data_IF_409304686967
#
_entry.id   IF_409304686967
#
_cell.length_a   1.000
_cell.length_b   1.000
_cell.length_c   1.000
_cell.angle_alpha   90.00
_cell.angle_beta   90.00
_cell.angle_gamma   90.00
#
_symmetry.space_group_name_H-M   'P 1'
#
loop_
_entity.id
_entity.type
_entity.pdbx_description
1 polymer ?
#
# COMPACT_ATOMS: atom_id res chain seq x y z
N UNK A 1 -10.22 18.68 -3.80
CA UNK A 1 -10.75 17.63 -2.97
C UNK A 1 -10.96 16.23 -3.57
N UNK A 2 -10.94 14.96 -2.78
CA UNK A 2 -10.41 13.80 -3.31
C UNK A 2 -12.05 13.48 -4.02
N UNK A 3 -11.66 13.20 -5.37
CA UNK A 3 -13.16 12.86 -6.34
C UNK A 3 -13.09 10.99 -6.30
N UNK A 4 -13.56 10.52 -5.05
CA UNK A 4 -13.75 9.66 -4.39
C UNK A 4 -15.11 8.61 -5.57
N UNK A 5 -16.54 9.08 -5.62
CA UNK A 5 -17.61 8.97 -5.93
C UNK A 5 -16.91 9.24 -7.98
N UNK A 6 -16.05 10.07 -8.37
CA UNK A 6 -15.98 9.52 -10.18
C UNK A 6 -15.45 8.81 -10.46
N UNK A 7 -14.11 8.35 -9.46
CA UNK A 7 -12.89 7.23 -9.35
C UNK A 7 -13.57 5.80 -9.53
N UNK A 8 -14.77 5.92 -8.70
CA UNK A 8 -15.60 4.76 -8.74
C UNK A 8 -16.42 4.48 -9.75
N UNK A 9 -16.89 5.29 -10.51
CA UNK A 9 -17.55 5.34 -11.48
C UNK A 9 -16.73 4.87 -12.94
N UNK A 10 -15.43 5.68 -12.55
CA UNK A 10 -14.32 5.15 -13.81
C UNK A 10 -13.93 3.93 -13.80
N UNK A 11 -13.52 3.31 -13.09
CA UNK A 11 -12.86 2.01 -12.04
C UNK A 11 -14.32 0.92 -12.58
N UNK A 12 -15.62 1.06 -12.86
CA UNK A 12 -16.74 0.70 -12.89
C UNK A 12 -16.69 0.77 -14.74
N UNK A 13 -16.85 1.49 -15.40
CA UNK A 13 -16.74 2.06 -16.57
C UNK A 13 -15.30 1.28 -17.11
N UNK A 14 -14.49 1.15 -16.73
CA UNK A 14 -13.25 0.52 -17.12
C UNK A 14 -13.34 -1.33 -17.18
N UNK A 15 -14.14 -1.77 -15.94
CA UNK A 15 -14.44 -3.07 -15.92
C UNK A 15 -15.22 -3.56 -17.50
N UNK A 16 -16.59 -2.48 -17.49
CA UNK A 16 -17.43 -2.89 -18.27
C UNK A 16 -16.50 -2.96 -19.28
N UNK A 17 -15.70 -2.00 -20.04
CA UNK A 17 -15.03 -1.75 -20.97
C UNK A 17 -13.67 -3.51 -21.39
N UNK A 18 -13.53 -3.79 -20.41
CA UNK A 18 -12.42 -4.95 -20.13
C UNK A 18 -12.89 -6.55 -20.62
N UNK A 19 -14.60 -6.47 -20.13
CA UNK A 19 -14.49 -7.70 -20.81
C UNK A 19 -14.88 -8.39 -19.73
N UNK A 20 -14.47 -9.91 -19.45
CA UNK A 20 -14.43 -10.90 -18.25
C UNK A 20 -13.24 -11.73 -18.87
N UNK A 21 -12.11 -11.51 -19.87
CA UNK A 21 -10.59 -11.90 -19.99
C UNK A 21 -9.98 -11.47 -19.11
N UNK A 22 -9.58 -9.97 -19.04
CA UNK A 22 -8.83 -9.03 -17.75
C UNK A 22 -8.99 -9.76 -16.59
N UNK A 23 -7.88 -9.57 -15.76
CA UNK A 23 -8.12 -9.46 -14.35
C UNK A 23 -8.91 -8.56 -13.38
N UNK A 24 -10.27 -8.86 -13.36
CA UNK A 24 -11.45 -8.13 -12.65
C UNK A 24 -11.17 -7.76 -11.22
N UNK A 25 -10.13 -8.66 -10.96
CA UNK A 25 -9.59 -8.44 -8.92
C UNK A 25 -9.12 -7.21 -8.98
N UNK A 26 -8.14 -6.74 -9.76
CA UNK A 26 -7.78 -5.25 -9.50
C UNK A 26 -8.58 -4.12 -9.61
N UNK A 27 -9.87 -4.10 -10.72
CA UNK A 27 -10.43 -3.71 -10.79
C UNK A 27 -11.59 -3.37 -8.97
N UNK A 28 -12.01 -4.56 -8.37
CA UNK A 28 -12.98 -4.98 -7.63
C UNK A 28 -12.25 -4.34 -6.54
N UNK A 29 -10.45 -4.78 -6.61
CA UNK A 29 -9.47 -4.04 -5.46
C UNK A 29 -9.60 -2.42 -4.93
N UNK A 30 -9.59 -1.52 -6.63
CA UNK A 30 -9.69 -0.13 -6.53
C UNK A 30 -10.80 0.33 -6.28
N UNK A 31 -11.84 -0.40 -6.64
CA UNK A 31 -13.12 0.27 -6.17
C UNK A 31 -13.38 0.62 -5.10
N UNK A 32 -12.84 -1.35 -4.13
CA UNK A 32 -13.02 -1.07 -2.81
C UNK A 32 -11.91 0.00 -2.17
N UNK A 33 -11.00 0.40 -2.22
CA UNK A 33 -9.80 1.28 -1.87
C UNK A 33 -10.43 2.66 -1.83
N UNK A 34 -11.35 3.12 -2.78
CA UNK A 34 -11.73 4.05 -3.29
C UNK A 34 -13.16 4.31 -1.68
N UNK A 35 -14.21 3.11 -1.75
CA UNK A 35 -14.60 3.08 -0.97
C UNK A 35 -14.26 3.47 1.03
N UNK A 36 -13.70 2.64 1.09
CA UNK A 36 -12.63 2.75 2.02
C UNK A 36 -12.10 4.74 2.33
N UNK A 37 -11.45 4.64 1.33
CA UNK A 37 -11.30 6.10 1.31
C UNK A 37 -12.08 7.36 1.30
N UNK A 38 -13.64 6.91 0.85
CA UNK A 38 -14.56 7.81 1.26
C UNK A 38 -15.12 7.60 2.90
N UNK A 39 -15.01 6.53 3.08
CA UNK A 39 -15.75 6.31 4.86
C UNK A 39 -14.38 7.08 5.52
N UNK A 40 -13.33 6.41 5.43
CA UNK A 40 -12.10 7.57 6.28
C UNK A 40 -11.93 8.85 6.23
N UNK A 41 -12.56 9.40 5.09
CA UNK A 41 -13.03 11.07 4.51
C UNK A 41 -13.88 11.36 5.53
N UNK A 42 -15.26 10.43 5.67
CA UNK A 42 -16.33 10.97 6.63
C UNK A 42 -15.77 10.37 7.94
N UNK A 43 -15.41 9.58 8.39
CA UNK A 43 -14.98 9.07 9.90
C UNK A 43 -13.40 8.75 9.81
N UNK A 44 -12.50 10.24 10.06
CA UNK A 44 -11.72 9.92 10.65
C UNK A 44 -11.02 9.38 11.75
N UNK A 45 -10.32 8.21 11.51
CA UNK A 45 -9.56 7.65 11.94
C UNK A 45 -8.31 8.23 12.98
N UNK A 46 -7.69 8.56 14.17
CA UNK A 46 -6.76 9.49 14.64
C UNK A 46 -5.40 7.86 14.34
N UNK A 47 -4.89 8.33 13.26
CA UNK A 47 -3.63 7.58 13.22
C UNK A 47 -1.97 8.59 12.99
N UNK A 48 -1.28 8.03 13.47
CA UNK A 48 0.24 8.12 13.63
C UNK A 48 1.16 7.64 12.45
N UNK A 49 1.39 8.54 10.91
CA UNK A 49 2.34 7.91 10.14
C UNK A 49 3.68 8.31 10.19
N UNK A 50 4.40 7.03 10.83
CA UNK A 50 5.59 7.76 10.99
C UNK A 50 6.82 7.07 10.21
N UNK A 51 7.94 7.65 9.64
CA UNK A 51 8.63 7.14 8.36
C UNK A 51 9.63 6.15 9.32
N UNK A 52 10.09 4.87 8.61
CA UNK A 52 10.84 3.54 9.19
C UNK A 52 12.04 3.88 9.30
N UNK A 53 12.51 4.90 8.79
CA UNK A 53 13.92 5.62 8.81
C UNK A 53 14.51 5.14 7.45
N UNK A 54 15.95 5.26 7.31
CA UNK A 54 16.46 5.02 6.24
C UNK A 54 16.94 3.93 5.65
N UNK A 55 16.36 2.93 6.31
CA UNK A 55 16.68 1.27 6.10
C UNK A 55 15.26 0.81 5.15
N UNK A 56 14.50 1.77 4.84
CA UNK A 56 13.69 1.08 3.78
C UNK A 56 12.76 2.89 3.08
N UNK A 57 11.93 2.63 2.05
CA UNK A 57 11.38 3.95 1.18
C UNK A 57 12.76 4.68 0.78
N UNK A 58 13.85 3.52 0.41
CA UNK A 58 15.19 4.44 -0.23
C UNK A 58 14.93 5.04 -2.08
N UNK A 59 15.69 5.52 -2.30
CA UNK A 59 15.82 6.22 -4.13
C UNK A 59 15.64 4.47 -4.46
N UNK A 60 16.36 3.14 -4.03
CA UNK A 60 16.24 2.14 -4.93
C UNK A 60 15.27 1.18 -4.83
N UNK A 61 14.51 0.82 -6.10
CA UNK A 61 13.80 -0.50 -6.26
C UNK A 61 13.30 -0.84 -4.90
N UNK A 62 12.49 -1.18 -4.20
CA UNK A 62 11.80 -2.01 -3.54
C UNK A 62 10.47 -2.58 -3.23
N UNK A 63 9.98 -4.04 -3.35
CA UNK A 63 9.60 -4.82 -3.48
C UNK A 63 8.45 -5.90 -2.60
N UNK A 64 7.56 -6.53 -2.67
CA UNK A 64 7.34 -7.25 -2.10
C UNK A 64 7.25 -7.46 -0.43
N UNK A 65 6.23 -6.27 0.10
CA UNK A 65 6.67 -6.19 1.44
C UNK A 65 6.07 -7.26 2.34
N UNK A 66 6.42 -8.39 3.37
CA UNK A 66 5.75 -9.03 4.05
C UNK A 66 5.89 -9.22 5.83
N UNK A 67 4.74 -8.24 6.11
CA UNK A 67 5.10 -8.48 8.07
C UNK A 67 4.95 -9.46 8.82
N UNK A 68 5.46 -10.32 9.69
CA UNK A 68 5.24 -10.98 10.64
C UNK A 68 4.03 -10.94 11.45
N UNK A 69 3.21 -12.20 11.41
CA UNK A 69 1.90 -12.04 12.65
C UNK A 69 1.52 -11.09 13.45
N UNK A 70 2.80 -11.25 14.47
CA UNK A 70 2.98 -10.43 15.79
C UNK A 70 3.32 -8.81 15.19
N UNK A 71 3.39 -8.38 14.10
CA UNK A 71 3.90 -7.17 13.83
C UNK A 71 5.29 -6.33 14.11
N UNK A 72 5.70 -7.98 14.10
CA UNK A 72 7.54 -7.26 14.53
C UNK A 72 8.42 -7.20 13.47
N UNK A 73 8.24 -7.86 12.79
CA UNK A 73 9.34 -7.95 11.38
C UNK A 73 9.11 -7.66 9.83
N UNK A 74 9.56 -6.31 9.38
CA UNK A 74 9.09 -6.34 7.83
C UNK A 74 10.30 -7.07 6.85
N UNK A 75 10.04 -7.87 6.11
CA UNK A 75 10.59 -8.48 4.88
C UNK A 75 10.14 -7.62 3.73
N UNK A 76 11.30 -7.23 3.05
CA UNK A 76 11.04 -6.68 1.51
C UNK A 76 11.74 -6.90 0.50
N UNK A 77 11.95 -7.04 -0.87
CA UNK A 77 12.85 -7.41 -1.35
C UNK A 77 14.11 -5.91 -2.04
N UNK A 78 15.24 -5.47 -1.95
CA UNK A 78 15.64 -4.49 -2.87
C UNK A 78 16.77 -4.41 -3.58
N UNK A 79 16.69 -3.72 -4.54
CA UNK A 79 17.64 -4.21 -5.80
C UNK A 79 18.21 -2.79 -5.55
N UNK A 80 19.69 -2.70 -5.26
CA UNK A 80 20.66 -1.03 -5.26
C UNK A 80 22.40 -1.60 -4.78
N UNK A 81 22.90 -0.96 -5.02
CA UNK A 81 24.23 -1.21 -5.67
C UNK A 81 25.22 -1.35 -3.76
N UNK A 82 24.36 -0.69 -3.39
CA UNK A 82 24.91 -0.58 -1.17
C UNK A 82 24.23 -2.36 -0.79
N UNK A 83 23.64 -3.55 -1.47
CA UNK A 83 23.08 -4.26 -0.71
C UNK A 83 23.30 -5.42 -1.41
N UNK A 84 24.60 -6.87 -1.40
CA UNK A 84 24.19 -8.10 -1.84
C UNK A 84 23.08 -8.44 -1.27
N UNK A 85 22.09 -8.84 -2.30
CA UNK A 85 20.76 -9.48 -2.20
C UNK A 85 20.70 -10.14 -0.82
N UNK A 86 20.28 -8.89 0.20
CA UNK A 86 19.96 -9.34 2.09
C UNK A 86 18.10 -9.07 1.80
N UNK A 87 17.56 -9.79 2.55
CA UNK A 87 16.31 -10.17 3.49
C UNK A 87 16.60 -8.94 4.24
N UNK A 88 16.63 -7.45 4.19
CA UNK A 88 16.56 -6.60 5.49
C UNK A 88 15.03 -7.11 6.21
N UNK A 89 15.43 -7.15 7.49
CA UNK A 89 14.25 -7.10 8.46
C UNK A 89 14.35 -5.63 8.90
N UNK A 90 13.02 -5.24 9.26
CA UNK A 90 12.65 -3.89 10.17
C UNK A 90 12.19 -4.50 10.93
N UNK A 91 12.41 -4.09 12.19
CA UNK A 91 11.51 -4.36 13.55
C UNK A 91 10.84 -3.56 13.52
N UNK A 92 9.53 -3.71 13.76
CA UNK A 92 8.09 -2.86 13.83
C UNK A 92 7.97 -2.26 15.59
N UNK A 93 8.16 -1.66 15.99
CA UNK A 93 7.68 -1.33 17.25
C UNK A 93 6.38 -0.15 17.71
N UNK A 94 4.93 -1.33 17.70
CA UNK A 94 3.98 -0.91 18.44
C UNK A 94 2.67 -0.35 17.76
N UNK A 95 1.54 -1.08 17.94
CA UNK A 95 0.20 -1.56 17.92
C UNK A 95 -0.72 -0.39 17.36
N UNK A 96 -0.11 0.48 17.47
CA UNK A 96 -0.86 1.81 16.56
C UNK A 96 -0.74 2.31 15.39
N UNK A 97 0.31 1.92 14.36
CA UNK A 97 1.04 2.94 13.63
C UNK A 97 0.55 1.90 12.19
N UNK A 98 0.18 2.74 11.51
CA UNK A 98 0.01 1.87 9.68
C UNK A 98 1.28 2.29 9.15
N UNK A 99 1.98 1.63 9.03
CA UNK A 99 3.11 1.65 8.00
C UNK A 99 2.42 1.24 6.55
N UNK A 100 2.55 2.08 6.14
CA UNK A 100 2.28 2.67 4.27
C UNK A 100 3.86 2.58 3.68
N UNK A 101 3.72 1.88 2.55
CA UNK A 101 4.87 1.99 1.70
C UNK A 101 4.94 2.90 1.00
N UNK A 102 4.63 4.43 1.16
CA UNK A 102 5.08 5.20 0.24
C UNK A 102 6.11 5.77 -0.66
N UNK A 103 5.58 5.61 -1.68
CA UNK A 103 7.28 5.95 -2.99
C UNK A 103 6.39 7.32 -3.14
N UNK A 104 6.96 8.68 -3.11
CA UNK A 104 7.30 9.73 -3.37
C UNK A 104 7.40 9.92 -4.53
#
# INVERSE_FOLDING_TARGET
>A
MLKWDEAIIAYMQYGEFLGKEEPIDDITRRVAECKNGLELTKNPIKVKIENLGLAINTKNPEYNPLITADEAELFFTSRGPAVRATKQILKILSTSKIFIPVKE
#
